data_IF_984053479332
#
_entry.id   IF_984053479332
#
_cell.length_a   1.000
_cell.length_b   1.000
_cell.length_c   1.000
_cell.angle_alpha   90.00
_cell.angle_beta   90.00
_cell.angle_gamma   90.00
#
_symmetry.space_group_name_H-M   'P 1'
#
loop_
_entity.id
_entity.type
_entity.pdbx_description
1 polymer ?
#
# COMPACT_ATOMS: atom_id res chain seq x y z
N UNK A 1 16.00 -15.66 -4.38
CA UNK A 1 15.21 -15.61 -3.23
C UNK A 1 15.17 -16.51 -2.27
N UNK A 2 14.86 -16.31 -1.30
CA UNK A 2 15.11 -17.36 -0.13
C UNK A 2 13.54 -18.05 -0.49
N UNK A 3 13.70 -19.17 0.61
CA UNK A 3 12.63 -20.06 0.56
C UNK A 3 11.24 -19.66 1.72
N UNK A 4 11.85 -18.68 2.44
CA UNK A 4 10.69 -18.03 3.13
C UNK A 4 9.96 -16.83 2.22
N UNK A 5 10.60 -16.15 1.51
CA UNK A 5 10.35 -15.68 0.61
C UNK A 5 9.25 -15.56 -0.13
N UNK A 6 9.11 -17.22 -0.75
CA UNK A 6 8.91 -17.90 -1.50
C UNK A 6 7.25 -18.18 -0.87
N UNK A 7 7.14 -18.78 0.25
CA UNK A 7 6.40 -18.94 0.93
C UNK A 7 5.62 -17.44 1.30
N UNK A 8 5.93 -16.57 1.74
CA UNK A 8 5.14 -15.38 1.84
C UNK A 8 4.54 -14.98 0.19
N UNK A 9 5.14 -15.45 -0.93
CA UNK A 9 4.35 -14.77 -2.23
C UNK A 9 3.31 -15.50 -1.94
N UNK A 10 3.47 -16.70 -2.07
CA UNK A 10 2.26 -18.07 -2.41
C UNK A 10 1.35 -17.74 -1.46
N UNK A 11 1.51 -17.39 -0.05
CA UNK A 11 0.60 -17.23 0.82
C UNK A 11 -0.41 -15.96 0.77
N UNK A 12 0.75 -14.99 0.60
CA UNK A 12 -0.26 -13.45 0.29
C UNK A 12 -1.21 -13.78 -1.28
N UNK A 13 -1.01 -14.80 -2.34
CA UNK A 13 -1.67 -14.97 -3.29
C UNK A 13 -3.15 -15.59 -2.82
N UNK A 14 -2.47 -16.34 -2.10
CA UNK A 14 -4.19 -17.57 -1.83
C UNK A 14 -4.88 -16.33 -0.85
N UNK A 15 -4.56 -15.15 0.24
CA UNK A 15 -5.15 -14.77 0.61
C UNK A 15 -6.10 -13.54 -0.01
N UNK A 16 -5.38 -13.02 -0.86
CA UNK A 16 -5.57 -12.06 -1.83
C UNK A 16 -6.95 -13.00 -2.61
N UNK A 17 -6.72 -13.99 -3.19
CA UNK A 17 -7.50 -14.30 -4.19
C UNK A 17 -9.12 -14.95 -3.48
N UNK A 18 -8.66 -15.74 -2.51
CA UNK A 18 -9.62 -16.75 -1.84
C UNK A 18 -9.96 -16.32 -0.55
N UNK A 19 -9.67 -15.29 0.24
CA UNK A 19 -9.66 -14.97 1.31
C UNK A 19 -9.14 -15.79 2.18
N UNK A 20 -8.93 -15.20 3.41
CA UNK A 20 -8.20 -15.86 4.70
C UNK A 20 -8.86 -17.57 5.27
N UNK A 21 -10.47 -16.88 5.28
CA UNK A 21 -10.95 -18.07 5.79
C UNK A 21 -11.50 -19.11 4.50
N UNK A 22 -11.52 -19.12 3.69
CA UNK A 22 -11.03 -19.94 2.15
C UNK A 22 -10.04 -20.85 2.35
N UNK A 23 -8.78 -20.41 3.11
CA UNK A 23 -7.27 -20.88 2.93
C UNK A 23 -6.76 -21.61 3.68
N UNK A 24 -6.05 -22.98 3.80
CA UNK A 24 -6.13 -23.80 4.18
C UNK A 24 -4.11 -23.96 4.46
N UNK A 25 -3.56 -23.80 5.42
CA UNK A 25 -2.13 -24.52 5.40
C UNK A 25 -2.02 -25.45 4.92
N UNK A 26 -2.21 -26.45 4.00
CA UNK A 26 -2.20 -27.82 2.94
C UNK A 26 -1.80 -27.02 1.69
N UNK A 27 -3.23 -26.13 1.24
CA UNK A 27 -3.43 -25.18 0.20
C UNK A 27 -1.88 -24.76 0.12
N UNK A 28 -1.72 -24.19 1.26
CA UNK A 28 -0.11 -23.07 0.52
C UNK A 28 0.67 -24.22 1.01
N UNK A 29 1.20 -25.28 1.61
CA UNK A 29 2.22 -25.90 1.29
C UNK A 29 2.20 -26.47 0.05
N UNK A 30 1.00 -26.90 -0.80
CA UNK A 30 1.08 -27.52 -1.86
C UNK A 30 1.06 -26.53 -3.27
N UNK A 31 1.09 -25.19 -2.90
CA UNK A 31 1.70 -24.09 -3.70
C UNK A 31 3.23 -24.17 -3.57
N UNK A 32 3.45 -23.99 -2.84
CA UNK A 32 4.92 -23.65 -2.73
C UNK A 32 5.72 -24.87 -2.96
N UNK A 33 5.10 -26.08 -2.71
CA UNK A 33 5.88 -27.24 -3.01
C UNK A 33 7.00 -27.62 -2.26
N UNK A 34 6.37 -27.63 -1.00
CA UNK A 34 6.93 -28.01 0.40
C UNK A 34 5.65 -29.22 1.12
N UNK A 35 6.80 -29.72 1.95
CA UNK A 35 5.61 -30.71 2.65
C UNK A 35 5.32 -29.62 3.96
N UNK A 36 3.90 -30.15 4.28
CA UNK A 36 3.36 -29.66 5.54
C UNK A 36 4.29 -29.12 7.00
N UNK A 37 4.84 -30.21 7.01
CA UNK A 37 5.82 -30.43 8.43
C UNK A 37 6.87 -29.35 7.99
N UNK A 38 7.21 -29.13 6.65
CA UNK A 38 8.13 -27.88 6.60
C UNK A 38 7.58 -26.70 6.59
N UNK A 39 6.28 -26.47 6.46
CA UNK A 39 5.14 -25.42 6.44
C UNK A 39 4.97 -24.70 7.86
N UNK A 40 5.16 -25.95 9.01
CA UNK A 40 4.57 -25.57 10.47
C UNK A 40 5.94 -24.96 11.30
N UNK A 41 7.01 -25.84 10.31
CA UNK A 41 8.58 -24.97 10.76
C UNK A 41 8.63 -23.73 10.81
N UNK A 42 8.33 -22.99 10.09
CA UNK A 42 8.23 -21.59 9.71
C UNK A 42 7.10 -20.96 10.28
N UNK A 43 5.87 -21.34 10.29
CA UNK A 43 4.67 -20.85 10.48
C UNK A 43 3.86 -21.70 11.49
N UNK A 44 3.91 -21.48 12.82
CA UNK A 44 3.00 -22.16 13.80
C UNK A 44 1.88 -22.49 13.36
N UNK A 45 0.82 -21.27 12.87
CA UNK A 45 -0.46 -21.31 12.41
C UNK A 45 -0.85 -20.35 11.37
N UNK A 46 -1.56 -20.13 10.91
CA UNK A 46 -2.37 -19.69 9.77
C UNK A 46 -2.43 -18.07 10.05
N UNK A 47 -2.33 -17.96 11.03
CA UNK A 47 -2.30 -17.04 11.42
C UNK A 47 -1.20 -15.61 11.76
N UNK A 48 -0.54 -16.67 12.19
CA UNK A 48 0.79 -15.83 12.37
C UNK A 48 1.35 -15.82 11.38
N UNK A 49 1.40 -16.96 10.04
CA UNK A 49 1.43 -16.43 8.64
C UNK A 49 0.98 -15.13 8.27
N UNK A 50 -0.12 -14.99 8.21
CA UNK A 50 -0.71 -13.67 7.86
C UNK A 50 -0.13 -12.20 8.37
N UNK A 51 0.18 -12.67 9.89
CA UNK A 51 0.85 -11.72 10.51
C UNK A 51 1.90 -10.79 9.75
N UNK A 52 3.15 -12.46 9.68
CA UNK A 52 4.42 -12.23 9.14
C UNK A 52 4.36 -11.84 7.71
N UNK A 53 3.21 -12.31 6.71
CA UNK A 53 3.37 -11.71 5.53
C UNK A 53 2.95 -10.14 5.20
N UNK A 54 2.14 -9.54 6.25
CA UNK A 54 1.47 -8.33 6.35
C UNK A 54 3.16 -7.37 6.69
N UNK A 55 3.67 -8.27 7.76
CA UNK A 55 5.03 -7.28 8.08
C UNK A 55 6.11 -7.20 6.69
N UNK A 56 6.37 -8.46 6.46
CA UNK A 56 7.23 -8.87 4.83
C UNK A 56 6.67 -7.68 4.00
N UNK A 57 5.54 -7.72 3.67
CA UNK A 57 5.08 -7.19 2.30
C UNK A 57 5.17 -5.42 2.47
N UNK A 58 4.96 -4.96 4.02
CA UNK A 58 4.92 -3.46 4.26
C UNK A 58 6.39 -3.01 4.57
N UNK A 59 7.42 -4.36 4.81
CA UNK A 59 8.77 -3.83 4.63
C UNK A 59 9.31 -3.33 2.99
N UNK A 60 8.78 -4.67 2.33
CA UNK A 60 9.19 -4.68 0.90
C UNK A 60 8.64 -2.98 0.19
N UNK A 61 6.95 -3.12 0.65
CA UNK A 61 6.53 -1.78 0.32
C UNK A 61 7.59 -0.10 0.50
N UNK A 62 7.65 -0.61 1.54
CA UNK A 62 8.43 1.12 2.34
C UNK A 62 9.80 0.95 1.74
N UNK A 63 10.34 -0.37 1.28
CA UNK A 63 12.00 -0.14 0.33
C UNK A 63 11.73 0.45 -0.41
N UNK A 64 10.74 -0.17 -1.44
CA UNK A 64 10.75 0.68 -2.66
C UNK A 64 10.36 2.05 -2.87
N UNK A 65 9.04 2.74 -2.24
CA UNK A 65 8.88 3.71 -1.15
C UNK A 65 10.27 4.50 -1.50
N UNK A 66 10.96 4.02 0.15
CA UNK A 66 12.06 4.92 -0.04
C UNK A 66 13.39 4.77 -0.93
N UNK A 67 13.59 3.83 -2.22
CA UNK A 67 13.97 3.74 -3.33
C UNK A 67 14.16 5.19 -4.10
N UNK A 68 12.82 5.42 -4.20
CA UNK A 68 12.24 6.33 -5.05
C UNK A 68 12.75 8.11 -4.59
N UNK A 69 11.75 8.15 -3.18
CA UNK A 69 12.63 9.27 -2.67
C UNK A 69 13.76 9.37 -2.26
N UNK A 70 14.74 8.65 -1.94
CA UNK A 70 16.05 9.08 -1.60
C UNK A 70 16.60 9.18 -2.96
N UNK A 71 16.20 8.74 -4.05
CA UNK A 71 16.64 8.69 -5.55
C UNK A 71 17.03 10.78 -5.83
N UNK A 72 18.24 10.93 -6.00
CA UNK A 72 19.16 12.16 -6.10
C UNK A 72 18.59 12.62 -7.32
N UNK A 73 18.34 11.96 -8.73
CA UNK A 73 18.15 11.89 -10.09
C UNK A 73 16.66 12.06 -10.30
N UNK A 74 15.78 11.86 -9.57
CA UNK A 74 14.51 12.09 -9.76
C UNK A 74 14.01 13.83 -8.79
N UNK A 75 13.71 14.63 -9.85
CA UNK A 75 12.87 15.93 -9.27
C UNK A 75 11.72 15.44 -8.48
N UNK A 76 11.85 16.21 -7.46
CA UNK A 76 10.64 16.31 -6.44
C UNK A 76 8.81 16.40 -6.86
N UNK A 77 8.93 16.42 -8.27
CA UNK A 77 7.97 16.10 -8.98
C UNK A 77 7.39 14.37 -9.36
N UNK A 78 8.57 14.26 -9.80
CA UNK A 78 8.73 12.62 -10.14
C UNK A 78 8.64 11.96 -8.97
N UNK A 79 9.30 12.62 -7.62
CA UNK A 79 8.81 11.79 -6.20
C UNK A 79 7.56 12.14 -5.81
N UNK A 80 7.06 12.85 -5.63
CA UNK A 80 5.61 13.11 -5.48
C UNK A 80 4.49 12.00 -6.20
N UNK A 81 5.11 12.49 -7.70
CA UNK A 81 4.15 11.49 -8.57
C UNK A 81 4.20 9.84 -8.46
N UNK A 82 5.59 9.92 -8.05
CA UNK A 82 6.04 8.05 -8.47
C UNK A 82 6.40 7.41 -7.01
N UNK A 83 6.21 8.08 -5.87
CA UNK A 83 6.25 7.16 -4.72
C UNK A 83 5.30 6.44 -4.82
N UNK A 84 3.58 6.68 -4.74
CA UNK A 84 2.62 6.13 -4.86
C UNK A 84 2.70 4.49 -5.78
N UNK A 85 3.22 4.17 -6.81
CA UNK A 85 3.34 3.42 -7.90
C UNK A 85 3.83 2.03 -7.43
N UNK A 86 4.15 1.64 -6.08
CA UNK A 86 4.70 0.69 -5.66
C UNK A 86 2.84 0.26 -4.67
N UNK A 87 2.61 1.01 -4.40
CA UNK A 87 0.82 1.04 -3.71
C UNK A 87 0.08 0.58 -4.57
N UNK A 88 -0.25 1.64 -5.87
CA UNK A 88 -0.52 0.95 -6.94
C UNK A 88 -0.66 -0.45 -7.03
N UNK A 89 0.37 -0.67 -7.72
CA UNK A 89 0.88 -1.97 -8.40
C UNK A 89 0.80 -2.95 -6.92
N UNK A 90 0.97 -2.96 -5.39
CA UNK A 90 0.35 -4.04 -4.32
C UNK A 90 -1.58 -3.70 -4.27
N UNK A 91 -1.95 -3.12 -4.33
CA UNK A 91 -3.64 -2.84 -4.23
C UNK A 91 -3.93 -3.17 -5.18
N UNK A 92 -3.45 -3.32 -7.07
CA UNK A 92 -3.68 -3.80 -7.73
C UNK A 92 -3.96 -5.65 -7.56
N UNK A 93 -2.98 -6.19 -7.48
CA UNK A 93 -3.00 -7.14 -6.79
C UNK A 93 -3.99 -7.87 -5.49
N UNK A 94 -4.63 -7.63 -4.84
CA UNK A 94 -5.72 -7.65 -4.13
C UNK A 94 -7.30 -7.53 -4.76
N UNK A 95 -7.70 -8.68 -4.88
CA UNK A 95 -8.82 -8.69 -5.73
C UNK A 95 -9.95 -8.41 -4.99
N UNK A 96 -10.17 -6.91 -4.75
CA UNK A 96 -11.66 -6.54 -4.60
C UNK A 96 -11.48 -6.31 -2.98
N UNK A 97 -12.46 -5.81 -1.89
CA UNK A 97 -12.83 -5.39 -0.54
C UNK A 97 -12.69 -6.62 -0.14
N UNK A 98 -13.30 -7.45 -0.83
CA UNK A 98 -13.92 -8.96 -0.17
C UNK A 98 -12.87 -9.72 0.95
N UNK A 99 -11.71 -9.64 0.57
CA UNK A 99 -10.89 -10.13 0.97
C UNK A 99 -9.93 -9.58 2.63
N UNK A 100 -10.12 -8.29 2.66
CA UNK A 100 -9.84 -7.06 3.48
C UNK A 100 -10.74 -7.19 4.93
N UNK A 101 -12.16 -7.37 3.99
CA UNK A 101 -13.28 -7.61 5.01
C UNK A 101 -13.30 -9.35 5.84
N UNK A 102 -12.66 -10.45 5.09
CA UNK A 102 -13.03 -11.54 5.72
C UNK A 102 -11.73 -11.70 6.44
N UNK A 103 -10.61 -11.00 6.23
CA UNK A 103 -9.21 -10.47 7.40
C UNK A 103 -9.85 -9.66 8.36
N UNK A 104 -10.99 -9.23 8.84
CA UNK A 104 -11.76 -7.85 9.58
C UNK A 104 -12.63 -8.76 10.03
N UNK A 105 -12.73 -9.53 9.65
CA UNK A 105 -14.10 -10.75 10.80
C UNK A 105 -13.45 -11.50 10.97
N UNK A 106 -12.21 -12.65 10.30
CA UNK A 106 -11.42 -13.68 11.08
C UNK A 106 -10.22 -13.23 11.96
N UNK A 107 -9.74 -12.11 11.38
CA UNK A 107 -8.44 -12.07 12.30
C UNK A 107 -8.16 -10.50 12.74
N UNK A 108 -9.14 -9.76 13.62
CA UNK A 108 -9.33 -8.24 13.76
C UNK A 108 -8.14 -7.51 13.59
N UNK A 109 -6.67 -8.40 14.99
CA UNK A 109 -5.78 -7.81 15.14
C UNK A 109 -4.75 -8.00 14.00
N UNK A 110 -5.05 -8.94 12.38
CA UNK A 110 -4.15 -8.52 11.80
C UNK A 110 -5.06 -7.54 10.63
N UNK A 111 -5.75 -7.15 10.81
CA UNK A 111 -6.44 -6.49 9.81
C UNK A 111 -6.41 -4.67 10.72
N UNK A 112 -6.11 -4.34 11.77
CA UNK A 112 -5.34 -3.58 12.56
C UNK A 112 -3.81 -2.83 12.27
N UNK A 113 -3.32 -4.24 12.08
CA UNK A 113 -1.66 -4.20 11.53
C UNK A 113 -1.73 -3.90 10.37
N UNK A 114 -2.53 -3.94 9.32
CA UNK A 114 -2.67 -3.37 8.14
C UNK A 114 -2.48 -1.95 8.61
N UNK A 115 -3.89 -1.56 8.56
CA UNK A 115 -4.31 -0.22 9.03
C UNK A 115 -3.05 0.89 9.09
N UNK A 116 -2.80 0.71 10.57
CA UNK A 116 -1.29 1.10 11.33
C UNK A 116 -0.55 1.20 10.38
N UNK A 117 -0.19 -0.06 10.27
CA UNK A 117 0.99 0.11 8.44
C UNK A 117 1.15 0.85 7.70
N UNK A 118 0.14 1.03 7.09
CA UNK A 118 -0.41 1.86 5.87
C UNK A 118 -0.60 3.47 6.42
N UNK A 119 -1.13 3.50 7.51
CA UNK A 119 -1.17 4.99 7.87
C UNK A 119 0.22 5.32 8.21
N UNK A 120 1.08 4.67 8.56
CA UNK A 120 2.48 4.64 9.13
C UNK A 120 2.93 5.16 7.74
N UNK A 121 3.01 4.19 6.81
CA UNK A 121 3.83 4.36 5.64
C UNK A 121 3.13 5.41 4.77
N UNK A 122 2.45 5.71 4.53
CA UNK A 122 1.65 6.59 3.54
C UNK A 122 1.96 8.12 4.42
N UNK A 123 2.05 8.44 5.53
CA UNK A 123 1.66 9.72 6.43
C UNK A 123 3.45 10.23 6.41
N UNK A 124 4.32 9.22 6.93
CA UNK A 124 5.46 9.59 6.65
C UNK A 124 5.50 10.54 5.51
N UNK A 125 6.07 9.39 4.45
CA UNK A 125 6.55 9.69 3.38
C UNK A 125 5.67 10.83 2.44
N UNK A 126 4.19 11.25 3.05
CA UNK A 126 3.61 12.63 2.45
C UNK A 126 4.05 13.55 2.56
N UNK A 127 4.00 13.69 3.97
CA UNK A 127 4.33 14.87 4.99
C UNK A 127 6.09 14.57 4.80
N UNK A 128 6.86 14.49 4.22
CA UNK A 128 8.97 14.56 3.47
C UNK A 128 7.87 15.25 2.70
N UNK A 129 7.55 14.75 1.56
CA UNK A 129 7.46 14.89 0.12
C UNK A 129 6.99 16.26 0.07
N UNK A 130 5.25 16.90 0.82
CA UNK A 130 5.08 18.05 1.30
C UNK A 130 6.43 19.38 1.31
N UNK A 131 7.23 18.51 2.28
CA UNK A 131 8.42 19.72 2.51
C UNK A 131 9.21 19.82 1.97
N UNK A 132 9.43 18.84 1.16
CA UNK A 132 10.59 18.58 -0.02
C UNK A 132 10.15 19.59 -1.09
N UNK A 133 8.89 19.60 -1.36
CA UNK A 133 8.13 20.56 -2.19
C UNK A 133 8.08 21.58 -2.56
N UNK A 134 7.50 22.11 -0.63
CA UNK A 134 7.63 23.35 -0.34
C UNK A 134 8.90 24.28 -0.27
N UNK A 135 10.22 23.40 0.23
CA UNK A 135 11.73 23.63 0.30
C UNK A 135 12.14 24.25 -1.56
N UNK A 136 12.18 23.09 -2.23
CA UNK A 136 12.03 23.44 -3.79
C UNK A 136 11.34 24.71 -4.72
N UNK A 137 10.38 25.09 -4.13
CA UNK A 137 8.67 25.82 -4.18
C UNK A 137 8.30 25.49 -5.20
N UNK A 138 7.81 24.24 -5.10
CA UNK A 138 6.95 23.46 -5.89
C UNK A 138 5.44 23.10 -5.16
N UNK A 139 5.65 23.42 -4.65
CA UNK A 139 4.30 23.34 -3.56
C UNK A 139 4.40 24.71 -2.71
N UNK A 140 3.51 25.30 -2.34
CA UNK A 140 2.29 26.44 -2.08
C UNK A 140 3.38 26.66 -0.66
N UNK A 141 3.75 27.81 -0.35
CA UNK A 141 4.48 27.44 1.33
C UNK A 141 3.25 27.82 2.23
N UNK A 142 2.73 28.03 2.47
CA UNK A 142 1.44 27.88 3.36
C UNK A 142 0.77 26.67 3.47
N UNK A 143 1.23 25.57 2.84
CA UNK A 143 0.43 24.33 3.35
C UNK A 143 0.95 23.61 4.42
N UNK A 144 -0.45 23.08 5.19
CA UNK A 144 0.27 21.96 6.29
C UNK A 144 0.53 20.71 5.71
N UNK A 145 1.33 20.20 5.53
CA UNK A 145 2.30 18.99 5.48
C UNK A 145 1.33 17.77 6.43
N UNK A 146 0.98 17.97 7.36
CA UNK A 146 0.16 17.13 8.15
C UNK A 146 -1.38 17.10 7.60
N UNK A 147 -1.83 18.22 7.40
CA UNK A 147 -3.13 18.34 6.71
C UNK A 147 -3.46 17.57 5.51
N UNK A 148 -2.34 18.09 4.59
CA UNK A 148 -2.27 16.76 3.23
C UNK A 148 -2.22 15.81 3.09
N UNK A 149 -1.71 15.37 4.64
CA UNK A 149 -1.34 13.68 4.88
C UNK A 149 -2.33 13.09 5.50
N UNK A 150 -3.29 13.87 6.17
CA UNK A 150 -4.69 13.00 6.74
C UNK A 150 -5.66 13.77 6.02
N UNK A 151 -5.99 14.27 4.73
CA UNK A 151 -6.49 14.70 3.67
C UNK A 151 -6.66 13.22 2.65
N UNK A 152 -5.33 13.02 2.03
CA UNK A 152 -5.11 12.13 1.25
C UNK A 152 -5.57 10.42 1.93
N UNK A 153 -4.43 10.33 3.02
CA UNK A 153 -5.07 9.02 3.66
C UNK A 153 -6.86 9.05 4.15
N UNK A 154 -7.55 10.16 4.19
CA UNK A 154 -9.04 10.01 4.70
C UNK A 154 -9.50 9.64 3.42
N UNK A 155 -9.18 10.37 2.65
CA UNK A 155 -9.90 10.18 0.95
C UNK A 155 -9.16 8.74 0.49
N UNK A 156 -7.90 8.35 0.26
CA UNK A 156 -7.78 6.93 0.74
C UNK A 156 -8.22 5.59 0.79
N UNK A 157 -8.91 6.02 2.41
CA UNK A 157 -9.79 5.25 3.01
C UNK A 157 -11.02 4.77 3.00
N UNK A 158 -11.88 5.67 2.07
CA UNK A 158 -12.98 6.02 2.28
C UNK A 158 -13.07 5.63 0.58
N UNK A 159 -12.14 5.82 -0.09
CA UNK A 159 -12.30 5.47 -1.56
C UNK A 159 -12.47 3.60 -2.10
N UNK A 160 -11.33 3.22 -0.80
CA UNK A 160 -11.49 1.89 -0.93
C UNK A 160 -12.76 1.26 -0.06
N UNK A 161 -13.92 1.61 0.20
CA UNK A 161 -15.11 0.87 -0.06
C UNK A 161 -15.52 0.58 -0.97
N UNK A 162 -16.25 -0.85 -0.79
CA UNK A 162 -16.37 -1.73 -1.86
C UNK A 162 -17.85 -1.04 -2.84
N UNK A 163 -18.72 0.00 -2.00
CA UNK A 163 -20.13 0.64 -2.31
C UNK A 163 -19.54 2.14 -3.25
N UNK A 164 -18.23 2.66 -2.92
CA UNK A 164 -18.17 3.91 -3.44
C UNK A 164 -16.76 3.19 -4.76
N UNK A 165 -16.46 1.93 -4.57
CA UNK A 165 -15.49 1.55 -5.80
C UNK A 165 -16.23 1.03 -6.58
N UNK A 166 -17.64 1.17 -6.49
CA UNK A 166 -19.14 0.34 -7.51
C UNK A 166 -19.45 1.61 -8.28
N UNK A 167 -20.06 2.75 -6.84
CA UNK A 167 -20.41 3.65 -7.60
C UNK A 167 -19.40 4.61 -9.05
N UNK A 168 -18.36 4.84 -8.39
CA UNK A 168 -17.25 5.42 -9.11
C UNK A 168 -16.74 4.62 -9.99
N UNK A 169 -17.01 3.24 -10.18
CA UNK A 169 -16.37 2.23 -11.54
C UNK A 169 -14.82 2.43 -11.76
N UNK A 170 -14.07 2.74 -11.50
CA UNK A 170 -12.74 2.89 -11.52
C UNK A 170 -11.73 1.46 -10.86
N UNK A 171 -11.15 0.87 -11.14
CA UNK A 171 -10.07 0.07 -10.79
C UNK A 171 -9.78 0.88 -9.76
N UNK A 172 -9.35 0.02 -8.44
CA UNK A 172 -9.09 0.87 -7.14
C UNK A 172 -6.98 1.28 -7.64
N UNK A 173 -6.27 0.80 -8.25
CA UNK A 173 -5.12 1.69 -8.79
C UNK A 173 -5.64 2.77 -9.38
N UNK A 174 -6.38 2.66 -10.54
CA UNK A 174 -6.68 4.16 -11.32
C UNK A 174 -7.62 5.10 -10.65
N UNK A 175 -8.21 4.73 -9.46
CA UNK A 175 -8.98 5.66 -8.24
C UNK A 175 -7.96 6.36 -7.21
N UNK A 176 -6.67 5.78 -6.99
CA UNK A 176 -5.66 5.85 -6.25
C UNK A 176 -4.92 6.92 -7.28
N UNK A 177 -4.47 6.63 -8.02
CA UNK A 177 -3.84 8.00 -9.48
C UNK A 177 -4.28 8.80 -9.08
N UNK A 178 -5.90 9.16 -9.74
CA UNK A 178 -6.90 9.81 -9.46
C UNK A 178 -7.12 10.65 -8.21
N UNK A 179 -6.96 10.44 -7.46
CA UNK A 179 -7.14 10.84 -6.11
C UNK A 179 -6.07 11.72 -5.77
N UNK A 180 -4.84 11.16 -6.14
CA UNK A 180 -3.17 11.75 -5.97
C UNK A 180 -3.30 12.90 -6.98
N UNK A 181 -3.61 12.92 -8.11
CA UNK A 181 -3.47 14.08 -9.38
C UNK A 181 -4.29 15.07 -8.35
N UNK A 182 -5.44 14.73 -7.73
CA UNK A 182 -6.40 16.25 -7.19
C UNK A 182 -5.42 16.76 -6.46
N UNK A 183 -5.45 16.17 -5.47
CA UNK A 183 -4.54 16.56 -4.04
C UNK A 183 -3.20 17.19 -4.57
N UNK A 184 -2.26 16.66 -5.68
CA UNK A 184 -1.35 17.24 -6.24
C UNK A 184 -1.24 18.74 -6.43
N UNK A 185 -2.07 18.77 -7.50
CA UNK A 185 -2.73 19.76 -8.19
C UNK A 185 -3.18 20.99 -7.28
N UNK A 186 -4.11 20.58 -6.49
CA UNK A 186 -4.54 21.38 -5.31
C UNK A 186 -3.18 21.80 -4.63
N UNK A 187 -2.46 21.46 -4.62
CA UNK A 187 -0.54 21.62 -3.53
C UNK A 187 0.04 22.47 -4.70
N UNK A 188 -0.13 22.62 -5.97
CA UNK A 188 1.15 23.08 -7.01
C UNK A 188 1.37 24.53 -6.25
N UNK A 189 2.36 25.47 -6.13
CA UNK A 189 2.59 26.70 -6.52
C UNK A 189 2.72 27.12 -7.82
N UNK A 190 2.21 28.52 -8.33
CA UNK A 190 2.54 29.06 -9.86
C UNK A 190 3.51 28.58 -10.58
N UNK A 191 4.49 28.79 -9.44
CA UNK A 191 6.10 27.84 -10.21
C UNK A 191 5.56 26.47 -10.30
N UNK A 192 5.25 25.67 -9.49
CA UNK A 192 5.09 24.43 -9.88
C UNK A 192 4.25 24.05 -10.96
N UNK A 193 3.08 24.63 -11.20
CA UNK A 193 2.11 24.67 -12.62
C UNK A 193 3.05 24.95 -13.46
N UNK A 194 4.15 25.91 -13.88
CA UNK A 194 4.77 26.18 -15.08
C UNK A 194 5.29 24.94 -15.63
N UNK A 195 6.08 24.15 -14.51
CA UNK A 195 6.83 23.28 -14.84
C UNK A 195 6.37 21.51 -15.19
N UNK A 196 4.95 22.15 -15.24
CA UNK A 196 4.34 20.48 -15.46
C UNK A 196 3.88 20.07 -16.99
N UNK A 197 4.04 21.22 -17.92
CA UNK A 197 3.73 21.17 -19.25
C UNK A 197 5.12 20.58 -19.95
#
# INVERSE_FOLDING_TARGET
MEQKDRIYEAAFQLFTQVGYSGVTMDQIARNCGIGKATLYKYFPSKEQMLLDCIDYFTEKLGAEMESILANPDLSPQRKATGFIAPVVRFVSKIHGGAALQDIRRNVPEAYEKIDANRRRLIFANIVRIVEEGRKSGMFRQNLNSTLVAHVLIGAISHLACPEILEEIGLPSGKLLEETLSVVWEGCLSEKGRGNAG
#
